data_IF_155837857921
#
_entry.id   IF_155837857921
#
_cell.length_a   1.000
_cell.length_b   1.000
_cell.length_c   1.000
_cell.angle_alpha   90.00
_cell.angle_beta   90.00
_cell.angle_gamma   90.00
#
_symmetry.space_group_name_H-M   'P 1'
#
loop_
_entity.id
_entity.type
_entity.pdbx_description
1 polymer ?
#
# COMPACT_ATOMS: atom_id res chain seq x y z
N UNK A 1 -11.67 8.57 -18.47
CA UNK A 1 -10.86 8.51 -16.80
C UNK A 1 -11.98 8.82 -16.03
N UNK A 2 -12.86 8.06 -15.07
CA UNK A 2 -13.47 8.75 -14.30
C UNK A 2 -12.35 9.65 -12.81
N UNK A 3 -12.71 10.19 -12.01
CA UNK A 3 -11.67 11.35 -10.95
C UNK A 3 -12.64 11.37 -10.00
N UNK A 4 -12.05 10.58 -8.59
CA UNK A 4 -12.57 10.78 -7.71
C UNK A 4 -12.05 11.52 -6.86
N UNK A 5 -11.97 12.73 -6.10
CA UNK A 5 -11.30 13.17 -4.89
C UNK A 5 -11.92 13.35 -3.81
N UNK A 6 -11.14 13.31 -3.01
CA UNK A 6 -11.48 13.78 -1.13
C UNK A 6 -11.77 14.89 -1.25
N UNK A 7 -13.23 15.19 -0.12
CA UNK A 7 -13.68 16.74 0.02
C UNK A 7 -12.63 16.84 1.43
N UNK A 8 -12.19 18.14 1.79
CA UNK A 8 -11.27 18.44 2.57
C UNK A 8 -11.45 18.11 3.62
N UNK A 9 -11.04 17.36 5.03
CA UNK A 9 -10.81 17.74 5.93
C UNK A 9 -9.77 16.68 6.64
N UNK A 10 -9.25 16.53 7.61
CA UNK A 10 -8.73 15.24 8.46
C UNK A 10 -9.51 14.93 9.75
N UNK A 11 -10.21 14.02 9.91
CA UNK A 11 -11.01 13.26 10.62
C UNK A 11 -9.79 13.08 11.79
N UNK A 12 -9.06 12.71 11.64
CA UNK A 12 -7.78 12.37 12.79
C UNK A 12 -7.12 13.41 13.36
N UNK A 13 -7.46 14.67 12.94
CA UNK A 13 -7.29 15.96 13.72
C UNK A 13 -5.37 16.18 13.54
N UNK A 14 -4.99 15.81 12.52
CA UNK A 14 -3.05 16.04 12.16
C UNK A 14 -2.26 14.50 12.79
N UNK A 15 -3.52 13.69 13.68
CA UNK A 15 -2.26 12.51 14.14
C UNK A 15 -1.44 12.11 13.61
N UNK A 16 -0.47 11.25 13.42
CA UNK A 16 0.15 10.34 12.30
C UNK A 16 -1.02 9.52 12.41
N UNK A 17 -0.34 8.43 10.78
CA UNK A 17 -1.09 7.44 9.94
C UNK A 17 -0.34 6.67 9.53
N UNK A 18 -0.22 5.48 10.25
CA UNK A 18 0.97 4.34 9.43
C UNK A 18 -0.31 3.20 8.72
N UNK A 19 -0.31 3.36 7.89
CA UNK A 19 -1.15 2.04 7.24
C UNK A 19 -0.15 0.65 6.91
N UNK A 20 -0.90 -0.45 7.40
CA UNK A 20 0.11 -1.66 7.58
C UNK A 20 -0.49 -2.18 6.16
N UNK A 21 0.28 -3.05 5.06
CA UNK A 21 0.67 -3.62 4.02
C UNK A 21 1.11 -4.86 4.10
N UNK A 22 0.96 -6.12 3.49
CA UNK A 22 1.31 -7.34 3.10
C UNK A 22 0.71 -7.86 1.62
N UNK A 23 1.28 -9.02 1.30
CA UNK A 23 0.96 -9.58 -0.19
C UNK A 23 -0.18 -9.95 0.13
N UNK A 24 -1.47 -10.37 1.01
CA UNK A 24 -2.74 -10.62 0.92
C UNK A 24 -3.70 -9.26 0.39
N UNK A 25 -2.71 -7.86 0.90
CA UNK A 25 -3.42 -6.50 0.64
C UNK A 25 -3.68 -6.86 -0.49
N UNK A 26 -5.08 -6.44 -1.40
CA UNK A 26 -5.76 -6.64 -2.84
C UNK A 26 -6.83 -5.23 -2.49
N UNK A 27 -6.75 -5.25 -4.41
CA UNK A 27 -8.22 -4.18 -4.53
C UNK A 27 -7.81 -3.05 -3.94
N UNK A 28 -9.39 -2.26 -3.36
CA UNK A 28 -9.60 -1.50 -2.71
C UNK A 28 -8.53 -0.95 -1.73
N UNK A 29 -8.14 -1.94 -0.94
CA UNK A 29 -6.95 -1.56 -0.19
C UNK A 29 -5.41 -1.30 -0.84
N UNK A 30 -5.66 -1.45 -1.61
CA UNK A 30 -4.36 -0.72 -1.96
C UNK A 30 -4.27 0.61 -2.75
N UNK A 31 -5.93 0.69 -3.13
CA UNK A 31 -5.96 1.82 -3.02
C UNK A 31 -6.14 3.29 -2.38
N UNK A 32 -6.42 2.91 -1.40
CA UNK A 32 -6.38 3.42 -0.35
C UNK A 32 -5.01 3.46 0.19
N UNK A 33 -4.62 2.68 0.05
CA UNK A 33 -3.14 2.60 1.10
C UNK A 33 -2.21 3.44 -0.35
N UNK A 34 -2.16 3.04 -1.56
CA UNK A 34 -1.73 4.07 -2.28
C UNK A 34 -2.21 5.90 -2.34
N UNK A 35 -3.72 5.76 -2.43
CA UNK A 35 -4.25 7.48 -1.79
C UNK A 35 -3.03 8.11 -0.99
N UNK A 36 -3.55 7.33 -0.04
CA UNK A 36 -2.62 8.16 1.69
C UNK A 36 -1.06 8.19 1.04
N UNK A 37 -0.37 7.36 0.50
CA UNK A 37 0.83 7.05 -0.09
C UNK A 37 0.99 8.29 0.05
N UNK A 38 0.65 8.52 -1.43
CA UNK A 38 1.07 9.51 -2.89
C UNK A 38 0.29 11.41 -2.39
N UNK A 39 -0.67 11.32 -1.40
CA UNK A 39 -0.76 12.74 -0.58
C UNK A 39 -0.05 12.98 0.91
N UNK A 40 0.74 12.28 0.55
CA UNK A 40 2.26 12.17 2.22
C UNK A 40 0.94 12.31 3.19
N UNK A 41 0.01 11.47 3.27
CA UNK A 41 -1.06 11.58 4.82
C UNK A 41 -0.34 10.63 5.73
N UNK A 42 -0.11 9.22 5.05
CA UNK A 42 0.07 8.42 5.62
C UNK A 42 1.25 7.69 5.28
N UNK A 43 2.36 7.22 6.03
CA UNK A 43 3.72 6.23 5.94
C UNK A 43 2.79 4.71 5.53
N UNK A 44 2.82 4.31 4.70
CA UNK A 44 2.94 2.72 4.51
C UNK A 44 4.17 2.16 4.68
N UNK A 45 3.81 0.89 5.50
CA UNK A 45 4.55 -0.03 6.02
C UNK A 45 4.38 -1.68 6.23
N UNK A 46 5.00 -2.20 5.79
CA UNK A 46 5.03 -3.87 5.85
C UNK A 46 5.86 -4.73 4.07
N UNK A 47 5.27 -5.06 3.69
CA UNK A 47 5.26 -5.80 2.72
C UNK A 47 4.68 -4.86 1.25
N UNK A 48 5.30 -5.04 0.00
CA UNK A 48 4.74 -5.14 -1.21
C UNK A 48 3.65 -5.75 -1.18
N UNK A 49 2.12 -4.81 -1.75
CA UNK A 49 1.18 -5.30 -1.77
C UNK A 49 0.67 -6.35 -2.95
N UNK A 50 -0.68 -6.98 -2.97
CA UNK A 50 -0.98 -8.28 -3.83
C UNK A 50 -0.93 -7.31 -5.53
N UNK A 51 -1.22 -6.53 -5.99
CA UNK A 51 -1.33 -5.90 -7.21
C UNK A 51 -2.41 -5.91 -8.33
N UNK A 52 -3.52 -6.10 -7.68
CA UNK A 52 -5.01 -5.99 -8.04
C UNK A 52 -5.48 -4.55 -8.36
N UNK A 53 -5.46 -4.25 -9.22
CA UNK A 53 -5.33 -2.75 -10.01
C UNK A 53 -6.50 -2.62 -11.11
N UNK A 54 -7.48 -3.85 -10.91
CA UNK A 54 -9.03 -3.77 -11.93
C UNK A 54 -10.09 -3.87 -11.29
N UNK A 55 -10.83 -3.53 -11.93
CA UNK A 55 -12.44 -3.39 -11.62
C UNK A 55 -12.84 -4.97 -12.77
N UNK A 56 -13.99 -5.20 -11.71
CA UNK A 56 -14.63 -6.79 -12.71
C UNK A 56 -15.54 -6.44 -11.97
N UNK A 57 -16.59 -6.06 -13.42
CA UNK A 57 -18.00 -6.09 -13.51
C UNK A 57 -19.13 -7.43 -13.69
N UNK A 58 -19.97 -8.12 -13.15
CA UNK A 58 -20.32 -9.35 -13.30
C UNK A 58 -21.80 -8.99 -13.91
N UNK A 59 -21.95 -8.91 -15.00
CA UNK A 59 -23.18 -8.96 -15.77
C UNK A 59 -23.93 -10.50 -16.16
N UNK A 60 -25.33 -10.48 -15.70
CA UNK A 60 -25.83 -11.65 -15.90
C UNK A 60 -26.16 -11.88 -17.43
N UNK A 61 -26.47 -13.00 -17.52
CA UNK A 61 -26.55 -13.61 -18.97
C UNK A 61 -28.28 -13.86 -18.81
N UNK A 62 -28.93 -13.97 -18.14
CA UNK A 62 -29.96 -15.18 -17.83
C UNK A 62 -30.13 -15.36 -16.22
N UNK A 63 -30.77 -16.19 -16.01
CA UNK A 63 -30.96 -16.80 -14.74
C UNK A 63 -30.48 -17.47 -14.30
N UNK A 64 -29.39 -17.96 -15.11
CA UNK A 64 -28.19 -19.45 -14.48
C UNK A 64 -26.65 -19.24 -14.97
N UNK A 65 -26.38 -17.94 -15.71
CA UNK A 65 -25.37 -17.67 -16.38
C UNK A 65 -24.73 -15.96 -15.83
N UNK A 66 -23.80 -15.80 -15.51
CA UNK A 66 -23.09 -14.18 -15.68
C UNK A 66 -21.36 -14.39 -15.84
N UNK A 67 -21.41 -13.07 -16.57
CA UNK A 67 -20.10 -12.84 -17.32
C UNK A 67 -19.13 -12.35 -16.67
N UNK A 68 -18.21 -12.39 -15.88
CA UNK A 68 -17.19 -11.04 -14.54
C UNK A 68 -16.61 -11.12 -15.75
N UNK A 69 -16.65 -9.31 -16.38
CA UNK A 69 -16.02 -8.90 -17.16
C UNK A 69 -14.85 -7.54 -16.24
N UNK A 70 -13.51 -7.30 -16.88
CA UNK A 70 -12.65 -6.51 -16.47
C UNK A 70 -13.26 -5.05 -17.10
N UNK A 71 -13.61 -4.29 -16.47
CA UNK A 71 -14.11 -2.90 -17.16
C UNK A 71 -13.46 -1.82 -16.85
N UNK A 72 -12.45 -1.37 -15.90
CA UNK A 72 -12.10 -0.63 -15.28
C UNK A 72 -10.21 -0.84 -14.65
N UNK A 73 -9.70 -0.13 -14.72
CA UNK A 73 -8.10 -0.16 -14.01
C UNK A 73 -8.08 0.97 -12.99
N UNK A 74 -7.95 1.04 -12.23
CA UNK A 74 -7.39 2.03 -10.90
C UNK A 74 -5.97 2.55 -11.20
N UNK A 75 -5.78 3.90 -10.55
CA UNK A 75 -4.51 4.16 -11.13
C UNK A 75 -4.36 5.27 -9.66
N UNK A 76 -3.25 5.48 -8.55
CA UNK A 76 -2.92 6.30 -7.59
C UNK A 76 -3.12 7.71 -7.91
N UNK A 77 -3.48 8.39 -7.31
CA UNK A 77 -3.53 10.24 -7.27
C UNK A 77 -2.40 10.55 -7.95
N UNK A 78 -1.34 10.21 -7.88
CA UNK A 78 0.03 10.45 -8.88
C UNK A 78 0.40 9.78 -10.40
N UNK A 79 -1.18 9.02 -10.87
CA UNK A 79 -0.82 8.33 -12.00
C UNK A 79 -0.13 6.66 -12.14
N UNK A 80 0.15 6.43 -10.70
CA UNK A 80 1.03 5.26 -10.83
C UNK A 80 0.09 3.98 -10.73
N UNK A 81 0.07 3.36 -11.84
CA UNK A 81 -1.05 2.10 -12.34
C UNK A 81 -0.82 0.61 -11.13
N UNK A 82 -1.79 0.81 -10.68
CA UNK A 82 -1.41 -0.85 -9.40
C UNK A 82 -1.69 -2.47 -9.70
N UNK A 83 -2.34 -2.46 -11.19
CA UNK A 83 -2.13 -3.68 -11.70
C UNK A 83 -0.91 -3.99 -11.99
N UNK A 84 -0.59 -5.57 -11.29
CA UNK A 84 0.70 -6.30 -12.00
C UNK A 84 1.91 -5.67 -10.73
N UNK A 85 1.40 -4.20 -10.18
CA UNK A 85 2.52 -3.56 -9.71
C UNK A 85 2.91 -3.54 -8.20
N UNK A 86 1.31 -3.66 -7.81
CA UNK A 86 0.93 -3.51 -6.60
C UNK A 86 1.18 -2.16 -6.40
N UNK A 87 1.18 -2.00 -4.14
CA UNK A 87 2.16 -0.94 -3.39
C UNK A 87 2.97 -1.13 -2.57
N UNK A 88 4.03 -0.72 -2.62
CA UNK A 88 5.43 -0.35 -2.38
C UNK A 88 5.53 0.44 -1.26
N UNK A 89 5.74 -0.17 0.09
CA UNK A 89 5.32 0.20 1.13
C UNK A 89 6.69 1.47 1.14
N UNK A 90 6.39 2.31 2.10
CA UNK A 90 7.82 3.55 2.22
C UNK A 90 8.57 2.84 3.17
N UNK A 91 7.79 2.01 4.31
CA UNK A 91 9.36 1.19 5.23
C UNK A 91 8.85 -0.31 4.81
N UNK A 92 9.99 -1.04 4.12
CA UNK A 92 9.73 -2.59 4.35
C UNK A 92 9.96 -3.01 5.26
N UNK A 93 9.29 -3.73 6.15
CA UNK A 93 9.14 -4.11 7.48
C UNK A 93 9.27 -5.60 7.44
N UNK A 94 10.41 -6.47 7.05
CA UNK A 94 9.93 -8.06 7.27
C UNK A 94 9.24 -8.24 8.38
N UNK A 95 8.42 -9.66 7.72
CA UNK A 95 7.62 -10.49 9.11
C UNK A 95 8.98 -11.34 9.51
N UNK A 96 9.61 -11.04 10.85
CA UNK A 96 10.23 -12.07 11.61
C UNK A 96 9.78 -12.63 12.45
N UNK A 97 8.40 -12.13 13.13
CA UNK A 97 8.00 -12.71 14.09
C UNK A 97 7.08 -14.13 14.05
N UNK A 98 6.64 -14.66 12.80
CA UNK A 98 6.64 -15.85 11.97
C UNK A 98 7.82 -16.67 11.45
N UNK A 99 8.57 -17.43 11.95
CA UNK A 99 9.50 -18.15 11.28
C UNK A 99 8.54 -18.67 9.66
N UNK A 100 7.54 -19.71 9.90
CA UNK A 100 7.28 -20.30 8.45
C UNK A 100 6.79 -19.47 7.69
N UNK A 101 6.87 -18.08 7.77
CA UNK A 101 6.63 -16.51 6.98
C UNK A 101 7.28 -16.79 5.86
N UNK A 102 8.73 -17.12 5.68
CA UNK A 102 9.88 -17.42 4.50
C UNK A 102 9.44 -18.36 3.63
N UNK A 103 8.98 -19.51 4.28
CA UNK A 103 8.65 -20.35 3.19
C UNK A 103 6.99 -20.27 2.94
N UNK A 104 6.14 -19.52 3.34
CA UNK A 104 5.07 -19.76 2.80
C UNK A 104 4.90 -18.85 1.20
N UNK A 105 4.18 -19.17 0.13
CA UNK A 105 3.77 -18.84 -0.86
C UNK A 105 3.21 -17.41 -1.08
N UNK A 106 4.37 -16.46 -1.57
CA UNK A 106 3.82 -15.03 -2.22
C UNK A 106 3.40 -14.81 -3.11
N UNK A 107 1.88 -15.26 -3.50
CA UNK A 107 1.43 -14.51 -4.92
C UNK A 107 1.01 -13.49 -5.07
N UNK A 108 1.74 -12.94 -6.62
CA UNK A 108 1.04 -11.46 -6.80
C UNK A 108 0.44 -11.52 -7.80
N UNK A 109 -0.29 -10.44 -8.06
CA UNK A 109 -1.57 -10.79 -9.42
C UNK A 109 -0.25 -10.60 -11.03
N UNK A 110 0.91 -10.50 -10.82
CA UNK A 110 1.87 -10.91 -11.84
C UNK A 110 2.14 -12.12 -11.92
N UNK A 111 1.72 -12.57 -11.04
CA UNK A 111 2.23 -14.12 -11.21
C UNK A 111 1.11 -15.19 -11.73
N UNK A 112 -0.17 -14.26 -11.51
CA UNK A 112 -1.25 -15.35 -12.16
C UNK A 112 -1.14 -15.76 -13.51
N UNK A 113 -1.55 -16.44 -13.99
CA UNK A 113 -2.24 -17.14 -15.50
C UNK A 113 -3.03 -16.48 -15.49
N UNK A 114 -2.56 -15.79 -17.33
CA UNK A 114 -3.91 -14.96 -18.12
C UNK A 114 -4.09 -13.51 -17.02
N UNK A 115 -2.98 -12.58 -16.66
CA UNK A 115 -3.16 -11.80 -15.35
C UNK A 115 -3.43 -10.57 -16.50
N UNK A 116 -3.58 -9.68 -16.08
CA UNK A 116 -4.14 -8.51 -16.82
C UNK A 116 -2.49 -8.06 -16.65
N UNK A 117 -1.89 -7.75 -17.89
CA UNK A 117 -0.44 -6.50 -18.03
C UNK A 117 -1.07 -5.32 -17.64
N UNK A 118 0.21 -4.63 -16.90
CA UNK A 118 0.38 -3.40 -16.64
C UNK A 118 0.69 -2.99 -18.02
N UNK A 119 0.33 -1.21 -18.40
CA UNK A 119 -0.03 -0.61 -19.18
C UNK A 119 1.11 0.19 -19.77
N UNK A 120 1.41 0.47 -18.65
CA UNK A 120 3.43 1.32 -18.79
C UNK A 120 3.92 -0.07 -18.22
N UNK A 121 5.11 -0.48 -19.02
CA UNK A 121 6.68 -1.08 -18.71
C UNK A 121 7.30 -0.27 -17.58
N UNK A 122 6.72 0.06 -16.45
CA UNK A 122 7.92 0.42 -15.55
C UNK A 122 8.98 -0.59 -15.76
N UNK A 123 10.32 -0.22 -15.83
CA UNK A 123 11.48 -0.62 -16.53
C UNK A 123 11.96 -0.70 -14.56
N UNK A 124 11.53 -1.59 -14.18
CA UNK A 124 11.72 -2.56 -12.66
C UNK A 124 13.20 -2.98 -12.39
N UNK A 125 14.39 -2.56 -13.51
CA UNK A 125 15.31 -2.92 -13.54
C UNK A 125 16.24 -1.62 -11.97
N UNK A 126 15.11 -1.14 -11.42
CA UNK A 126 15.42 -0.25 -9.73
C UNK A 126 14.76 -1.08 -8.59
N UNK A 127 14.12 -2.00 -9.15
CA UNK A 127 13.39 -3.02 -8.43
C UNK A 127 14.13 -4.56 -8.58
N UNK A 128 15.29 -4.14 -8.59
CA UNK A 128 16.24 -4.86 -7.80
C UNK A 128 15.88 -5.33 -5.97
N UNK A 129 15.21 -6.46 -6.06
CA UNK A 129 15.20 -6.63 -4.75
C UNK A 129 16.46 -6.26 -3.54
N UNK A 130 16.65 -4.93 -2.91
CA UNK A 130 17.81 -4.58 -2.17
C UNK A 130 18.15 -5.69 -0.78
N UNK A 131 18.30 -6.82 -1.28
CA UNK A 131 18.74 -7.83 -1.17
C UNK A 131 19.63 -8.12 0.76
N UNK A 132 20.49 -6.33 0.65
CA UNK A 132 21.37 -6.50 1.55
C UNK A 132 20.46 -6.15 2.66
N UNK A 133 20.32 -7.13 3.69
CA UNK A 133 20.04 -6.84 5.34
C UNK A 133 19.60 -6.21 5.74
N UNK A 134 18.71 -4.90 5.86
CA UNK A 134 18.82 -3.90 6.36
C UNK A 134 19.27 -4.47 8.38
N UNK A 135 20.16 -3.90 8.92
CA UNK A 135 20.91 -3.80 9.98
C UNK A 135 20.17 -3.50 10.93
N UNK A 136 18.70 -2.94 11.11
CA UNK A 136 17.59 -2.57 11.55
C UNK A 136 16.59 -4.06 12.02
N UNK A 137 17.11 -4.85 11.14
CA UNK A 137 15.89 -6.30 10.91
C UNK A 137 16.69 -7.66 11.07
N UNK A 138 17.85 -7.31 11.84
CA UNK A 138 18.61 -8.83 12.61
C UNK A 138 18.00 -9.53 13.29
N UNK A 139 17.00 -9.58 14.10
CA UNK A 139 16.63 -10.47 15.16
C UNK A 139 15.82 -11.61 14.49
N UNK A 140 16.02 -12.65 14.98
CA UNK A 140 15.55 -13.88 15.13
C UNK A 140 14.27 -13.80 15.35
N UNK A 141 13.17 -14.71 15.78
CA UNK A 141 11.44 -15.19 15.87
C UNK A 141 12.04 -15.14 17.73
N UNK A 142 12.94 -16.47 17.72
CA UNK A 142 13.29 -16.22 19.34
C UNK A 142 13.65 -15.07 20.04
N UNK A 143 14.90 -14.48 19.49
CA UNK A 143 14.75 -12.96 20.65
C UNK A 143 13.59 -12.37 20.17
N UNK A 144 12.62 -11.72 19.38
CA UNK A 144 11.45 -11.14 19.68
C UNK A 144 10.86 -11.74 20.78
N UNK A 145 10.56 -13.06 20.87
CA UNK A 145 9.71 -13.67 21.57
C UNK A 145 10.19 -13.69 23.19
N UNK A 146 11.83 -13.89 23.61
CA UNK A 146 12.24 -13.19 24.89
C UNK A 146 12.00 -11.77 25.14
N UNK A 147 12.29 -10.63 24.15
CA UNK A 147 11.79 -9.40 24.22
C UNK A 147 10.47 -9.33 24.55
N UNK A 148 9.30 -10.41 24.63
CA UNK A 148 8.22 -9.98 24.41
C UNK A 148 7.47 -9.33 23.52
N UNK A 149 7.54 -9.53 22.00
CA UNK A 149 7.34 -8.80 20.73
C UNK A 149 6.76 -9.76 20.03
N UNK A 150 5.31 -10.14 20.18
CA UNK A 150 4.38 -11.48 19.50
C UNK A 150 4.03 -11.01 17.85
N UNK A 151 4.13 -9.38 17.77
CA UNK A 151 4.12 -9.01 16.22
C UNK A 151 5.07 -8.24 15.87
N UNK A 152 6.12 -8.48 15.41
CA UNK A 152 7.50 -7.48 14.97
C UNK A 152 6.90 -6.36 14.26
N UNK A 153 6.14 -6.35 12.88
CA UNK A 153 5.65 -5.41 12.31
C UNK A 153 4.61 -4.62 12.96
N UNK A 154 3.70 -4.97 13.89
CA UNK A 154 3.30 -3.83 14.59
C UNK A 154 3.66 -3.28 15.94
N UNK A 155 4.90 -3.93 16.78
CA UNK A 155 5.18 -3.19 17.20
C UNK A 155 6.60 -2.29 16.22
N UNK A 156 7.07 -2.19 15.14
CA UNK A 156 8.16 -1.52 14.72
C UNK A 156 6.74 -0.14 14.45
N UNK A 157 5.93 -0.31 14.10
CA UNK A 157 4.83 0.65 12.96
C UNK A 157 4.37 1.36 15.11
N UNK A 158 4.06 0.78 15.85
CA UNK A 158 4.05 1.40 16.96
C UNK A 158 5.01 2.39 17.13
N UNK A 159 5.79 1.70 17.73
CA UNK A 159 7.42 2.61 17.87
C UNK A 159 7.60 3.84 16.94
N UNK A 160 7.40 3.62 15.69
CA UNK A 160 7.30 4.60 14.88
C UNK A 160 6.66 5.86 15.02
N UNK A 161 5.63 4.76 15.30
CA UNK A 161 3.87 6.13 15.17
C UNK A 161 4.43 7.04 16.41
N UNK A 162 4.61 6.35 17.74
CA UNK A 162 5.11 7.48 18.85
C UNK A 162 6.54 8.57 18.45
N UNK A 163 7.28 7.88 17.82
CA UNK A 163 8.20 8.57 17.75
C UNK A 163 7.81 10.09 16.65
N UNK A 164 7.08 9.46 16.05
CA UNK A 164 6.03 11.03 14.82
C UNK A 164 5.36 11.74 15.86
N UNK A 165 4.28 10.96 16.65
CA UNK A 165 3.62 11.66 17.62
C UNK A 165 4.59 12.62 18.77
N UNK A 166 5.49 12.57 18.80
CA UNK A 166 6.40 13.28 19.98
C UNK A 166 7.55 14.25 18.72
N UNK A 167 7.35 14.35 17.54
CA UNK A 167 8.09 15.32 16.52
C UNK A 167 7.00 16.28 16.74
N UNK A 168 7.58 17.69 16.98
CA UNK A 168 6.98 18.45 16.17
C UNK A 168 6.52 19.02 15.22
N UNK A 169 4.70 18.82 15.16
CA UNK A 169 4.16 18.92 13.79
C UNK A 169 4.44 19.67 12.98
N UNK A 170 5.26 19.02 11.47
CA UNK A 170 5.26 20.32 10.64
C UNK A 170 4.12 21.12 10.12
N UNK A 171 3.89 22.01 10.18
CA UNK A 171 2.95 23.00 9.90
C UNK A 171 1.78 22.78 8.39
N UNK A 172 0.61 22.14 8.78
CA UNK A 172 -0.29 22.04 7.61
C UNK A 172 0.10 22.62 6.43
N UNK A 173 0.24 22.35 5.41
CA UNK A 173 0.48 23.38 3.97
C UNK A 173 -1.01 23.88 3.45
N UNK A 174 -1.01 24.83 4.12
CA UNK A 174 -2.48 25.53 4.19
C UNK A 174 -2.73 25.22 2.39
N UNK A 175 -3.83 25.09 2.16
CA UNK A 175 -4.05 24.85 0.46
C UNK A 175 -4.72 26.53 0.35
N UNK A 176 -3.96 27.44 -0.67
CA UNK A 176 -3.82 28.35 -0.69
C UNK A 176 -5.02 28.27 -1.89
N UNK A 177 -5.81 28.69 -1.49
CA UNK A 177 -7.38 29.07 -1.62
C UNK A 177 -7.62 30.82 -2.42
N UNK A 178 -7.60 30.59 -3.41
CA UNK A 178 -7.94 32.36 -4.08
C UNK A 178 -6.78 32.65 -4.86
N UNK A 179 -6.71 32.86 -6.30
CA UNK A 179 -7.18 33.73 -7.42
C UNK A 179 -7.65 33.38 -8.41
N UNK A 180 -8.96 33.89 -8.57
CA UNK A 180 -10.14 33.76 -9.83
C UNK A 180 -8.94 34.69 -10.91
N UNK A 181 -8.60 34.06 -11.42
CA UNK A 181 -8.54 34.35 -12.93
C UNK A 181 -9.83 34.56 -14.17
N UNK A 182 -10.20 35.98 -13.58
CA UNK A 182 -11.37 36.75 -14.81
C UNK A 182 -10.59 37.15 -16.19
N UNK A 183 -11.21 36.69 -17.35
CA UNK A 183 -11.00 37.20 -18.58
C UNK A 183 -10.22 36.36 -19.39
#
# INVERSE_FOLDING_TARGET
MERFYAHPGDMAHGLPIIVMVDAGSASAAEIVAGALQDQRRALVMGEKSFGKGSVQTVLQLGEKAALRLTTARYYTPSGRSVQAGGIDPDIAVPQLSDEDYKSRPKLREADLRRHLLSQTKVDDKVLEQDDTADPRFAFTAAELEKKGVKDFQLDYALKTLKRLATAPAAPAVASASGQKRSR
#
